data_IF_206511354052
#
_entry.id   IF_206511354052
#
_cell.length_a   1.000
_cell.length_b   1.000
_cell.length_c   1.000
_cell.angle_alpha   90.00
_cell.angle_beta   90.00
_cell.angle_gamma   90.00
#
_symmetry.space_group_name_H-M   'P 1'
#
loop_
_entity.id
_entity.type
_entity.pdbx_description
1 polymer ?
#
# COMPACT_ATOMS: atom_id res chain seq x y z
N UNK A 1 -9.66 2.03 7.55
CA UNK A 1 -9.64 0.45 7.98
C UNK A 1 -10.02 0.21 9.61
N UNK A 2 -11.03 -0.42 9.83
CA UNK A 2 -11.44 -1.12 11.48
C UNK A 2 -10.73 -2.28 11.88
N UNK A 3 -10.48 -2.07 12.90
CA UNK A 3 -9.63 -3.13 13.52
C UNK A 3 -10.37 -4.86 12.57
N UNK A 4 -11.92 -5.00 12.74
CA UNK A 4 -12.53 -6.28 12.64
C UNK A 4 -12.02 -6.55 10.83
N UNK A 5 -11.54 -5.66 10.11
CA UNK A 5 -11.27 -5.43 8.78
C UNK A 5 -10.18 -5.86 8.48
N UNK A 6 -8.96 -5.00 9.62
CA UNK A 6 -7.38 -5.74 9.56
C UNK A 6 -7.44 -7.22 9.98
N UNK A 7 -8.36 -7.91 10.98
CA UNK A 7 -8.15 -9.42 11.08
C UNK A 7 -8.32 -9.89 10.42
N UNK A 8 -9.64 -10.02 9.43
CA UNK A 8 -10.13 -10.69 8.15
C UNK A 8 -9.26 -10.32 7.56
N UNK A 9 -8.25 -9.45 6.71
CA UNK A 9 -7.36 -8.88 6.14
C UNK A 9 -6.35 -10.36 6.06
N UNK A 10 -5.85 -10.33 7.57
CA UNK A 10 -4.86 -11.34 8.01
C UNK A 10 -4.90 -12.08 7.71
N UNK A 11 -6.16 -12.59 8.20
CA UNK A 11 -6.58 -14.72 8.06
C UNK A 11 -6.94 -15.03 7.04
N UNK A 12 -7.15 -13.99 5.98
CA UNK A 12 -7.45 -14.41 4.56
C UNK A 12 -5.33 -14.45 3.87
N UNK A 13 -4.71 -13.42 4.04
CA UNK A 13 -3.42 -13.69 3.39
C UNK A 13 -2.97 -14.56 4.07
N UNK A 14 -3.13 -15.15 5.11
CA UNK A 14 -2.30 -16.69 6.02
C UNK A 14 -2.96 -17.99 5.12
N UNK A 15 -4.13 -17.91 4.96
CA UNK A 15 -4.78 -18.96 4.49
C UNK A 15 -4.15 -18.94 2.71
N UNK A 16 -3.88 -17.28 2.03
CA UNK A 16 -3.26 -18.15 0.85
C UNK A 16 -1.61 -17.86 0.83
N UNK A 17 -1.16 -17.89 2.11
CA UNK A 17 0.19 -18.31 2.34
C UNK A 17 0.89 -16.75 1.57
N UNK A 18 0.44 -15.48 1.65
CA UNK A 18 0.35 -14.23 1.07
C UNK A 18 1.05 -13.57 2.02
N UNK A 19 2.08 -12.64 1.47
CA UNK A 19 2.58 -11.57 2.16
C UNK A 19 1.54 -10.15 1.79
N UNK A 20 1.87 -9.24 2.66
CA UNK A 20 0.94 -8.10 2.34
C UNK A 20 2.36 -6.55 2.65
N UNK A 21 2.24 -5.85 1.21
CA UNK A 21 2.55 -4.76 1.70
C UNK A 21 1.67 -3.77 0.68
N UNK A 22 1.74 -2.32 1.15
CA UNK A 22 0.85 -1.28 1.74
C UNK A 22 1.93 -0.32 0.68
N UNK A 23 1.04 0.44 -0.49
CA UNK A 23 1.77 1.76 -1.16
C UNK A 23 0.61 3.05 -0.78
N UNK A 24 0.88 3.91 0.29
CA UNK A 24 -0.12 4.94 0.48
C UNK A 24 0.47 5.89 0.38
N UNK A 25 -0.41 6.93 -0.38
CA UNK A 25 0.03 8.83 -0.55
C UNK A 25 -0.97 9.06 0.56
N UNK A 26 -2.29 9.29 -0.09
CA UNK A 26 -3.64 10.14 1.23
C UNK A 26 -3.80 9.74 2.70
N UNK A 27 -3.32 8.78 2.68
CA UNK A 27 -3.51 7.49 3.99
C UNK A 27 -2.29 7.86 4.54
N UNK A 28 -1.61 8.20 4.49
CA UNK A 28 -0.24 8.73 5.27
C UNK A 28 0.45 7.43 6.15
N UNK A 29 0.11 6.49 5.85
CA UNK A 29 0.64 5.15 6.71
C UNK A 29 -0.39 5.06 7.45
N UNK A 30 -1.84 5.50 7.88
CA UNK A 30 -2.66 4.73 8.20
C UNK A 30 -3.34 3.35 8.20
N UNK A 31 -2.89 2.94 6.59
CA UNK A 31 -3.70 1.48 6.25
C UNK A 31 -2.69 0.53 6.74
N UNK A 32 -0.89 0.85 6.23
CA UNK A 32 0.03 -0.09 7.60
C UNK A 32 -0.09 0.01 8.67
N UNK A 33 -0.76 1.04 9.33
CA UNK A 33 -0.74 0.70 10.98
C UNK A 33 -1.78 0.47 11.51
N UNK A 34 -2.86 0.18 10.83
CA UNK A 34 -3.50 -0.22 11.23
C UNK A 34 -3.95 -2.07 11.05
N UNK A 35 -2.97 -2.41 10.46
CA UNK A 35 -2.37 -3.81 9.81
C UNK A 35 -1.46 -4.00 11.20
N UNK A 36 -0.80 -3.55 11.40
CA UNK A 36 0.24 -3.31 12.21
C UNK A 36 -0.13 -3.37 13.82
N UNK A 37 -1.24 -2.52 14.34
CA UNK A 37 -1.87 -3.10 15.41
C UNK A 37 -1.99 -4.01 15.54
N UNK A 38 -2.41 -4.77 14.93
CA UNK A 38 -2.72 -6.43 15.04
C UNK A 38 -1.31 -7.37 15.53
N UNK A 39 -1.98 -8.04 16.50
CA UNK A 39 -1.00 -9.14 17.36
C UNK A 39 -0.40 -10.07 16.65
N UNK A 40 0.35 -10.05 15.88
CA UNK A 40 1.20 -10.98 14.91
C UNK A 40 1.05 -10.56 13.55
N UNK A 41 0.79 -9.99 13.33
CA UNK A 41 0.85 -9.18 11.82
C UNK A 41 2.17 -9.27 10.93
N UNK A 42 3.42 -9.69 12.12
CA UNK A 42 4.65 -9.59 11.15
C UNK A 42 4.61 -11.07 11.11
N UNK A 43 3.86 -11.64 10.86
CA UNK A 43 4.30 -12.95 9.88
C UNK A 43 3.57 -12.92 8.64
N UNK A 44 2.93 -11.49 8.35
CA UNK A 44 2.53 -11.33 6.51
C UNK A 44 2.58 -10.05 6.23
N UNK A 45 2.61 -9.30 7.21
CA UNK A 45 2.85 -7.58 6.64
C UNK A 45 4.51 -7.67 6.59
N UNK A 46 5.13 -7.65 4.72
CA UNK A 46 6.56 -6.94 4.87
C UNK A 46 6.95 -5.25 4.97
N UNK A 47 6.11 -5.05 4.42
CA UNK A 47 6.11 -3.39 4.03
C UNK A 47 5.26 -2.31 4.23
N UNK A 48 5.96 -1.24 3.96
CA UNK A 48 4.75 -0.32 3.79
C UNK A 48 5.71 1.22 3.18
N UNK A 49 5.15 1.43 1.97
CA UNK A 49 5.64 3.02 1.60
C UNK A 49 4.58 4.09 1.48
N UNK A 50 5.12 5.34 1.98
CA UNK A 50 4.84 6.36 2.09
C UNK A 50 4.76 7.28 1.16
N UNK A 51 4.16 7.23 -0.44
CA UNK A 51 4.68 7.97 -1.03
C UNK A 51 3.50 9.39 -1.63
N UNK A 52 3.73 10.23 -0.75
CA UNK A 52 2.63 11.58 -0.78
C UNK A 52 2.80 12.13 -1.44
N UNK A 53 4.30 12.41 -2.18
CA UNK A 53 4.97 13.51 -3.11
C UNK A 53 5.02 12.59 -4.74
N UNK A 54 4.59 13.33 -5.87
CA UNK A 54 4.90 12.72 -7.14
C UNK A 54 6.18 12.30 -7.10
N UNK A 55 7.19 12.28 -6.59
CA UNK A 55 8.91 12.20 -6.61
C UNK A 55 8.83 10.85 -5.75
N UNK A 56 7.92 10.66 -4.55
CA UNK A 56 8.37 9.81 -4.12
C UNK A 56 7.81 8.36 -4.59
N UNK A 57 6.50 8.61 -5.31
CA UNK A 57 5.79 7.74 -6.42
C UNK A 57 6.67 7.04 -7.22
N UNK A 58 7.51 8.06 -7.86
CA UNK A 58 8.48 7.48 -9.03
C UNK A 58 9.73 6.89 -8.32
N UNK A 59 10.55 7.58 -7.10
CA UNK A 59 11.61 7.19 -6.73
C UNK A 59 11.60 5.83 -5.98
N UNK A 60 10.37 5.43 -5.70
CA UNK A 60 10.23 4.17 -4.44
C UNK A 60 9.71 3.20 -5.07
N UNK A 61 8.07 3.42 -6.09
CA UNK A 61 7.85 2.37 -6.16
C UNK A 61 7.58 2.62 -8.25
N UNK A 62 8.63 3.27 -8.84
CA UNK A 62 8.72 3.11 -10.51
C UNK A 62 7.76 3.84 -10.91
N UNK A 63 6.72 4.59 -10.28
CA UNK A 63 5.69 5.50 -11.11
C UNK A 63 6.35 6.10 -11.77
N UNK A 64 5.17 6.03 -13.83
CA UNK A 64 6.25 6.83 -14.56
C UNK A 64 5.43 7.94 -14.19
N UNK A 65 6.91 8.93 -15.04
CA UNK A 65 6.22 10.48 -15.35
C UNK A 65 5.36 10.71 -15.92
N UNK A 66 5.53 9.77 -17.27
CA UNK A 66 4.36 10.39 -18.27
C UNK A 66 2.67 9.65 -17.99
N UNK A 67 2.38 9.09 -17.24
CA UNK A 67 1.54 8.22 -15.99
C UNK A 67 0.66 9.92 -15.39
N UNK A 68 1.65 10.12 -14.49
CA UNK A 68 1.74 11.26 -13.67
C UNK A 68 0.97 12.26 -14.42
N UNK A 69 1.78 12.64 -15.08
CA UNK A 69 1.41 13.95 -16.13
C UNK A 69 0.71 13.65 -17.11
N UNK A 70 -0.01 12.70 -17.73
CA UNK A 70 -1.19 12.54 -18.16
C UNK A 70 -2.21 12.34 -17.63
N UNK A 71 -2.24 11.08 -16.53
CA UNK A 71 -3.60 11.45 -15.50
C UNK A 71 -3.58 11.69 -13.99
N UNK A 72 -2.81 12.24 -13.80
CA UNK A 72 -2.54 12.99 -12.33
C UNK A 72 -2.30 12.17 -11.54
N UNK A 73 -2.01 12.24 -10.55
CA UNK A 73 -1.42 11.51 -8.86
C UNK A 73 -2.57 10.93 -8.54
N UNK A 74 -4.24 11.37 -8.60
CA UNK A 74 -5.16 10.77 -8.40
C UNK A 74 -5.90 10.39 -9.36
N UNK A 75 -5.49 8.70 -10.08
CA UNK A 75 -6.07 8.10 -10.83
C UNK A 75 -5.88 6.96 -10.86
N UNK A 76 -6.85 5.83 -11.46
CA UNK A 76 -6.65 4.34 -11.58
C UNK A 76 -5.25 4.26 -12.32
N UNK A 77 -4.91 4.79 -13.23
CA UNK A 77 -3.53 4.51 -13.44
C UNK A 77 -2.20 4.69 -12.89
N UNK A 78 -2.23 5.57 -11.83
CA UNK A 78 -1.15 5.67 -10.82
C UNK A 78 -1.58 4.85 -9.74
N UNK A 79 -2.52 5.01 -9.66
CA UNK A 79 -2.77 3.44 -8.58
C UNK A 79 -2.68 1.79 -8.41
N UNK A 80 -2.52 1.95 -9.58
CA UNK A 80 -1.98 0.48 -10.54
C UNK A 80 -0.60 0.30 -10.40
N UNK A 81 0.16 1.26 -10.74
CA UNK A 81 1.64 1.71 -10.93
C UNK A 81 1.90 1.46 -9.46
N UNK A 82 1.45 2.28 -8.67
CA UNK A 82 1.74 2.28 -7.36
C UNK A 82 1.90 0.83 -6.98
N UNK A 83 1.27 -0.64 -7.14
CA UNK A 83 0.48 -1.40 -6.29
C UNK A 83 1.68 -2.91 -7.35
N UNK A 84 2.04 -1.93 -8.62
CA UNK A 84 2.86 -2.84 -9.18
C UNK A 84 4.18 -3.06 -8.78
N UNK A 85 5.30 -1.32 -8.14
CA UNK A 85 6.24 -1.28 -8.27
C UNK A 85 6.34 -1.79 -6.44
#
# INVERSE_FOLDING_TARGET
MSRAQAEALLARARAAAALIATAESCTGGLIGGAITDIPGSSDIFDRGFVTYSNAAKQEMLGVRAGTLARHGAVSEAVAREMAEG
#
